data_IF_967921867205
#
_entry.id   IF_967921867205
#
_cell.length_a   1.000
_cell.length_b   1.000
_cell.length_c   1.000
_cell.angle_alpha   90.00
_cell.angle_beta   90.00
_cell.angle_gamma   90.00
#
_symmetry.space_group_name_H-M   'P 1'
#
loop_
_entity.id
_entity.type
_entity.pdbx_description
1 polymer ?
#
# COMPACT_ATOMS: atom_id res chain seq x y z
N UNK A 1 12.74 13.38 4.80
CA UNK A 1 12.02 12.99 3.38
C UNK A 1 10.99 14.10 3.64
N UNK A 2 10.53 15.08 2.71
CA UNK A 2 9.64 15.85 2.71
C UNK A 2 8.27 15.55 2.20
N UNK A 3 7.94 14.23 2.18
CA UNK A 3 6.63 13.96 2.21
C UNK A 3 5.99 14.03 3.10
N UNK A 4 4.50 14.92 3.49
CA UNK A 4 4.08 14.61 4.47
C UNK A 4 3.21 13.85 4.79
N UNK A 5 2.60 13.67 5.67
CA UNK A 5 1.17 12.44 6.08
C UNK A 5 0.19 12.44 5.38
N UNK A 6 -0.21 13.02 3.94
CA UNK A 6 -0.88 12.88 3.20
C UNK A 6 -0.57 12.03 1.84
N UNK A 7 0.69 12.06 1.79
CA UNK A 7 0.71 11.14 0.76
C UNK A 7 0.09 9.55 0.63
N UNK A 8 0.06 9.17 -0.56
CA UNK A 8 -0.80 7.97 -0.64
C UNK A 8 -0.83 6.82 0.11
N UNK A 9 0.77 6.60 0.06
CA UNK A 9 1.10 5.36 0.76
C UNK A 9 1.11 5.26 2.28
N UNK A 10 1.22 6.28 2.56
CA UNK A 10 0.50 6.96 4.50
C UNK A 10 -0.95 6.65 4.98
N UNK A 11 -1.43 7.46 3.83
CA UNK A 11 -2.91 7.49 4.20
C UNK A 11 -4.25 6.56 3.62
N UNK A 12 -3.35 5.78 2.62
CA UNK A 12 -3.94 4.08 1.67
C UNK A 12 -3.29 3.00 3.29
N UNK A 13 -1.96 3.24 4.20
CA UNK A 13 -1.66 2.06 5.16
C UNK A 13 -1.92 2.11 5.71
N UNK A 14 -2.64 3.68 6.54
CA UNK A 14 -3.41 4.04 7.69
C UNK A 14 -4.80 3.42 7.68
N UNK A 15 -5.48 3.28 6.49
CA UNK A 15 -6.53 3.00 6.13
C UNK A 15 -7.24 1.69 6.27
N UNK A 16 -5.95 0.82 5.34
CA UNK A 16 -5.78 -0.64 5.94
C UNK A 16 -5.55 -1.06 6.99
N UNK A 17 -4.88 -0.16 8.02
CA UNK A 17 -5.03 -1.22 9.30
C UNK A 17 -5.86 -0.47 10.28
N UNK A 18 -6.82 0.65 10.03
CA UNK A 18 -7.81 1.05 10.64
C UNK A 18 -8.53 0.33 10.99
N UNK A 19 -8.32 -1.17 10.77
CA UNK A 19 -10.34 -2.19 11.23
C UNK A 19 -11.71 -2.07 10.57
N UNK A 20 -11.82 -0.82 10.08
CA UNK A 20 -12.95 -0.07 9.61
C UNK A 20 -13.18 -0.83 7.96
N UNK A 21 -13.76 -1.97 7.42
CA UNK A 21 -13.76 -2.34 6.37
C UNK A 21 -14.78 -1.46 5.45
N UNK A 22 -15.68 -0.91 5.97
CA UNK A 22 -16.27 -0.16 5.01
C UNK A 22 -15.40 1.34 4.64
N UNK A 23 -14.68 1.71 5.34
CA UNK A 23 -14.13 2.94 4.95
C UNK A 23 -12.74 2.48 3.92
N UNK A 24 -12.56 1.56 4.03
CA UNK A 24 -11.80 0.59 2.70
C UNK A 24 -12.65 1.12 1.32
N UNK A 25 -14.23 1.24 1.53
CA UNK A 25 -14.32 0.73 -0.61
C UNK A 25 -14.19 1.75 -1.22
N UNK A 26 -13.61 2.93 -0.80
CA UNK A 26 -12.91 4.05 -1.44
C UNK A 26 -11.67 4.06 -2.67
N UNK A 27 -10.83 2.99 -1.61
CA UNK A 27 -9.46 2.78 -1.78
C UNK A 27 -9.52 1.51 -2.34
N UNK A 28 -10.64 0.61 -3.33
CA UNK A 28 -11.04 -0.57 -4.16
C UNK A 28 -10.16 -0.37 -5.35
N UNK A 29 -10.57 0.94 -6.41
CA UNK A 29 -9.92 1.34 -7.41
C UNK A 29 -8.04 0.93 -7.67
N UNK A 30 -7.97 1.79 -6.60
CA UNK A 30 -6.48 1.82 -6.01
C UNK A 30 -5.97 0.37 -5.78
N UNK A 31 -6.39 -0.39 -4.61
CA UNK A 31 -6.12 -1.65 -4.48
C UNK A 31 -5.87 -2.48 -5.74
N UNK A 32 -6.72 -2.63 -6.53
CA UNK A 32 -7.03 -3.34 -7.50
C UNK A 32 -5.99 -3.05 -8.73
N UNK A 33 -5.55 -1.61 -8.77
CA UNK A 33 -4.78 -1.35 -9.18
C UNK A 33 -2.79 -1.97 -9.30
N UNK A 34 -2.79 -2.07 -7.68
CA UNK A 34 -1.72 -2.60 -7.00
C UNK A 34 -1.56 -4.11 -7.49
N UNK A 35 -2.73 -4.90 -7.17
CA UNK A 35 -2.68 -6.19 -7.22
C UNK A 35 -2.48 -6.69 -8.61
N UNK A 36 -2.91 -5.81 -9.90
CA UNK A 36 -2.85 -6.19 -10.54
C UNK A 36 -1.70 -6.06 -11.76
N UNK A 37 -0.39 -4.97 -10.96
CA UNK A 37 0.15 -4.76 -11.63
C UNK A 37 1.65 -5.01 -10.50
N UNK A 38 1.56 -6.13 -8.95
CA UNK A 38 2.65 -6.97 -8.86
C UNK A 38 2.64 -8.29 -9.67
N UNK A 39 0.93 -8.78 -10.15
CA UNK A 39 0.88 -10.12 -10.98
C UNK A 39 1.88 -9.93 -12.61
N UNK A 40 2.54 -8.22 -12.79
CA UNK A 40 2.79 -7.89 -14.18
C UNK A 40 4.14 -8.14 -14.03
N UNK A 41 4.63 -7.82 -12.55
CA UNK A 41 5.97 -7.43 -12.25
C UNK A 41 6.58 -8.94 -12.28
N UNK A 42 8.24 -9.37 -12.43
CA UNK A 42 8.88 -10.59 -12.04
C UNK A 42 9.03 -10.87 -10.54
N UNK A 43 8.30 -12.33 -10.17
CA UNK A 43 8.92 -12.75 -8.57
C UNK A 43 10.43 -12.15 -8.44
N UNK A 44 10.85 -11.55 -7.81
CA UNK A 44 12.01 -11.84 -6.91
C UNK A 44 12.34 -12.21 -5.58
N UNK A 45 13.55 -13.06 -5.73
CA UNK A 45 13.58 -14.64 -4.74
C UNK A 45 15.44 -13.80 -4.11
N UNK A 46 15.06 -13.19 -3.50
CA UNK A 46 16.33 -12.69 -2.53
C UNK A 46 16.30 -11.67 -1.48
N UNK A 47 17.35 -11.66 -0.53
CA UNK A 47 17.01 -11.27 0.77
C UNK A 47 16.51 -9.82 0.97
N UNK A 48 15.58 -8.68 0.98
CA UNK A 48 15.11 -8.27 1.16
C UNK A 48 15.26 -7.36 2.94
N UNK A 49 15.35 -6.15 3.16
CA UNK A 49 15.56 -5.61 4.24
C UNK A 49 14.41 -4.13 4.62
N UNK A 50 14.02 -4.06 5.47
CA UNK A 50 13.36 -2.69 5.71
C UNK A 50 13.20 -2.52 7.41
N UNK A 51 13.85 -1.28 7.06
CA UNK A 51 13.87 -0.72 8.09
C UNK A 51 12.64 0.23 8.75
N UNK A 52 11.98 -0.36 9.98
CA UNK A 52 11.19 0.05 10.77
C UNK A 52 11.65 1.26 11.83
N UNK A 53 11.23 2.19 12.00
CA UNK A 53 11.35 2.92 13.12
C UNK A 53 10.84 2.77 14.44
#
# INVERSE_FOLDING_TARGET
>A
MEWGDTTLYRVLNKALRSENRQALRIWFPYMKLFDTALDKLPTVKEAVWRGVP
#
